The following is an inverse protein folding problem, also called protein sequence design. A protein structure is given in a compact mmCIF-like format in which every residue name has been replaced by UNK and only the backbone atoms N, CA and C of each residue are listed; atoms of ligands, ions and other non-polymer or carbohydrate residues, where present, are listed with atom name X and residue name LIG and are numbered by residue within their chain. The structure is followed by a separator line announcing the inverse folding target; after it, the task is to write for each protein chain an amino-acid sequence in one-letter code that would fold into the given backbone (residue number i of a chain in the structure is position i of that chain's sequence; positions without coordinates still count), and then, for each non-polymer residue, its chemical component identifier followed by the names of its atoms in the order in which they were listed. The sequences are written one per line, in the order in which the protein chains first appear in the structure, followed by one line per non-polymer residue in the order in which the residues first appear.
data_IF_446024824556
#
_entry.id   IF_446024824556
#
_cell.length_a   1.000
_cell.length_b   1.000
_cell.length_c   1.000
_cell.angle_alpha   90.00
_cell.angle_beta   90.00
_cell.angle_gamma   90.00
#
_symmetry.space_group_name_H-M   'P 1'
#
loop_
_entity.id
_entity.type
_entity.pdbx_description
1 polymer ?
#
# COMPACT_ATOMS: atom_id res chain seq x y z
N UNK A 1 10.63 10.58 -19.13
CA UNK A 1 10.04 10.41 -17.92
C UNK A 1 8.57 10.09 -18.35
N UNK A 2 7.62 10.14 -17.15
CA UNK A 2 6.14 9.56 -17.42
C UNK A 2 5.52 11.32 -18.28
N UNK A 3 6.20 12.35 -17.67
CA UNK A 3 5.66 13.70 -17.95
C UNK A 3 6.17 13.87 -19.77
N UNK A 4 7.18 13.39 -20.25
CA UNK A 4 7.67 13.49 -21.38
C UNK A 4 6.45 13.13 -22.28
N UNK A 5 5.89 11.73 -21.68
CA UNK A 5 5.05 10.91 -22.67
C UNK A 5 3.24 11.74 -22.40
N UNK A 6 3.41 12.99 -21.82
CA UNK A 6 2.15 13.52 -21.78
C UNK A 6 1.40 12.89 -20.63
N UNK A 7 2.27 12.46 -19.08
CA UNK A 7 1.44 12.37 -18.24
C UNK A 7 0.89 10.83 -17.80
N UNK A 8 0.18 10.84 -16.71
CA UNK A 8 -0.42 9.35 -16.41
C UNK A 8 -1.84 9.75 -16.46
N UNK A 9 -2.76 8.71 -17.88
CA UNK A 9 -4.47 8.74 -17.10
C UNK A 9 -4.88 8.31 -16.36
N UNK A 10 -4.07 6.73 -15.91
CA UNK A 10 -4.91 6.03 -15.16
C UNK A 10 -3.49 5.78 -13.95
N UNK A 11 -3.90 5.88 -12.92
CA UNK A 11 -3.12 5.30 -11.68
C UNK A 11 -3.35 3.59 -11.31
N UNK A 12 -3.32 2.69 -11.54
CA UNK A 12 -3.62 1.33 -10.68
C UNK A 12 -2.82 0.96 -9.75
N UNK A 13 -3.78 0.63 -8.53
CA UNK A 13 -2.98 -0.26 -7.54
C UNK A 13 -3.82 -0.58 -6.35
N UNK A 14 -2.61 -0.80 -5.37
CA UNK A 14 -3.95 -1.64 -4.23
C UNK A 14 -3.49 -1.03 -3.00
N UNK A 15 -3.99 -1.22 -1.71
CA UNK A 15 -3.42 -0.62 -0.28
C UNK A 15 -2.23 -1.94 0.42
N UNK A 16 -0.84 -1.61 0.63
CA UNK A 16 -0.10 -2.59 1.66
C UNK A 16 -0.90 -2.02 3.08
N UNK A 17 0.11 -3.78 3.56
CA UNK A 17 -0.35 -3.49 4.69
C UNK A 17 -0.08 -2.60 6.04
N UNK A 18 1.16 -1.95 5.54
CA UNK A 18 1.19 0.01 6.39
C UNK A 18 0.66 0.89 6.01
N UNK A 19 -0.33 0.39 4.97
CA UNK A 19 -1.00 1.98 4.11
C UNK A 19 -0.28 2.35 3.17
N UNK A 20 0.55 1.84 2.38
CA UNK A 20 1.10 2.51 2.06
C UNK A 20 0.68 2.31 0.16
N UNK A 21 1.07 3.19 -0.79
CA UNK A 21 1.41 2.79 -2.28
C UNK A 21 2.35 2.25 -2.79
N UNK A 22 2.56 1.38 -4.01
CA UNK A 22 3.55 0.89 -4.13
C UNK A 22 4.94 1.12 -3.14
N UNK A 23 5.80 0.71 -3.02
CA UNK A 23 6.79 0.89 -1.80
C UNK A 23 7.01 2.73 -1.23
N UNK A 24 6.16 3.17 -1.09
CA UNK A 24 5.98 4.46 -0.54
C UNK A 24 5.54 3.60 0.57
N UNK A 25 7.00 3.72 1.51
CA UNK A 25 6.06 3.31 3.03
C UNK A 25 6.34 4.40 3.58
N UNK A 26 5.22 4.22 4.81
CA UNK A 26 5.32 5.25 6.41
C UNK A 26 6.79 5.10 7.14
N UNK A 27 7.05 6.45 7.10
CA UNK A 27 8.67 6.27 7.87
C UNK A 27 9.82 5.44 7.13
N UNK A 28 10.11 5.78 5.85
CA UNK A 28 10.82 5.41 5.27
C UNK A 28 11.85 6.43 4.98
N UNK A 29 13.09 6.15 5.86
CA UNK A 29 13.42 7.05 5.28
C UNK A 29 14.14 8.07 3.65
N UNK A 30 13.88 7.30 3.23
CA UNK A 30 13.87 7.82 1.86
C UNK A 30 12.24 8.71 1.48
N UNK A 31 11.33 8.88 2.44
CA UNK A 31 10.36 9.80 2.34
C UNK A 31 9.42 10.14 3.94
N UNK A 32 10.71 10.69 4.69
CA UNK A 32 10.55 11.06 5.96
C UNK A 32 10.63 12.53 5.92
N UNK A 33 9.31 12.74 6.05
CA UNK A 33 8.67 14.02 6.37
C UNK A 33 7.44 14.08 7.37
N UNK A 34 7.37 15.23 8.26
CA UNK A 34 5.87 15.65 8.69
C UNK A 34 5.00 16.52 7.82
N UNK A 35 5.96 17.19 7.20
CA UNK A 35 5.03 18.34 6.11
C UNK A 35 4.23 17.42 4.88
N UNK A 36 2.85 17.83 4.78
CA UNK A 36 2.14 17.14 3.62
C UNK A 36 2.72 17.43 2.50
N UNK A 37 2.95 19.08 2.04
CA UNK A 37 2.96 19.70 0.69
C UNK A 37 4.37 19.05 0.38
N UNK A 38 5.91 18.83 1.68
CA UNK A 38 6.59 18.26 0.87
C UNK A 38 6.64 16.80 0.49
N UNK A 39 6.00 15.82 1.76
CA UNK A 39 5.45 14.62 0.52
C UNK A 39 5.08 14.27 -0.70
N UNK A 40 4.00 15.12 -0.70
CA UNK A 40 3.47 15.36 -2.31
C UNK A 40 4.37 15.70 -3.23
N UNK A 41 4.84 16.55 -3.29
CA UNK A 41 6.15 16.78 -4.25
C UNK A 41 7.37 15.53 -4.26
N UNK A 42 7.31 14.76 -3.39
CA UNK A 42 8.13 13.51 -3.36
C UNK A 42 8.27 12.88 -4.99
N UNK A 43 9.39 12.68 -6.00
CA UNK A 43 8.93 12.04 -6.60
C UNK A 43 9.82 10.69 -6.62
N UNK A 44 10.29 9.49 -7.71
CA UNK A 44 10.62 8.30 -8.35
C UNK A 44 11.95 8.50 -6.94
N UNK A 45 12.51 7.30 -6.54
CA UNK A 45 13.65 7.37 -6.17
C UNK A 45 13.84 5.46 -5.76
N UNK A 46 15.08 5.17 -5.03
CA UNK A 46 15.29 3.91 -4.50
C UNK A 46 15.23 3.97 -3.13
N UNK A 47 14.57 3.09 -2.54
CA UNK A 47 13.91 3.19 -1.52
C UNK A 47 14.60 1.60 -0.83
N UNK A 48 14.72 1.79 0.66
CA UNK A 48 14.74 0.88 1.63
C UNK A 48 13.71 0.30 2.29
N UNK A 49 13.37 -0.94 2.23
CA UNK A 49 12.07 -1.83 2.36
C UNK A 49 11.77 -1.99 3.60
N UNK A 50 10.16 -1.11 4.02
CA UNK A 50 9.74 -1.30 5.16
C UNK A 50 9.80 -2.77 5.46
N UNK A 51 9.48 -2.99 6.97
CA UNK A 51 9.75 -4.63 7.25
C UNK A 51 8.29 -5.05 6.92
N UNK A 52 7.10 -4.37 6.87
CA UNK A 52 5.82 -4.83 6.70
C UNK A 52 5.91 -5.11 5.22
N UNK A 53 6.40 -4.02 4.28
CA UNK A 53 6.31 -4.70 2.57
C UNK A 53 7.53 -5.86 2.61
N UNK A 54 8.75 -6.64 3.18
CA UNK A 54 9.44 -7.88 3.40
C UNK A 54 8.17 -8.68 3.72
N UNK A 55 7.95 -8.22 4.87
CA UNK A 55 6.98 -9.14 5.24
C UNK A 55 5.64 -9.90 4.15
N UNK A 56 4.99 -8.88 3.53
CA UNK A 56 3.81 -8.89 2.96
C UNK A 56 4.56 -9.75 1.10
N UNK A 57 5.83 -8.91 0.64
CA UNK A 57 6.46 -9.76 -0.21
C UNK A 57 6.80 -11.22 -0.22
N UNK A 58 7.29 -11.76 0.77
CA UNK A 58 7.79 -13.06 1.44
C UNK A 58 6.72 -13.87 1.48
N UNK A 59 5.15 -13.13 0.90
CA UNK A 59 4.11 -14.15 1.10
C UNK A 59 3.76 -14.17 -0.57
N UNK A 60 4.14 -14.23 -0.97
CA UNK A 60 3.98 -13.77 -2.67
C UNK A 60 4.85 -14.94 -3.62
N UNK A 61 3.99 -15.06 -4.57
CA UNK A 61 4.38 -16.71 -5.47
C UNK A 61 5.99 -16.39 -5.81
N UNK A 62 6.59 -15.43 -5.90
CA UNK A 62 8.04 -15.15 -6.41
C UNK A 62 9.14 -15.28 -5.66
N UNK A 63 8.40 -15.77 -4.20
CA UNK A 63 8.97 -15.18 -2.48
C UNK A 63 8.69 -16.92 -2.25
N UNK A 64 8.04 -17.70 -2.96
CA UNK A 64 8.17 -19.12 -2.38
C UNK A 64 6.62 -19.28 -1.76
N UNK A 65 5.82 -18.33 -1.63
CA UNK A 65 4.42 -18.01 -0.68
C UNK A 65 5.13 -18.87 0.35
N UNK A 66 6.50 -18.59 1.23
CA UNK A 66 6.59 -19.19 2.49
C UNK A 66 7.15 -18.72 4.06
N UNK A 67 7.12 -17.26 3.60
CA UNK A 67 7.77 -16.09 4.53
C UNK A 67 8.77 -16.20 4.31
N UNK A 68 9.86 -16.92 3.45
CA UNK A 68 11.36 -16.69 3.50
C UNK A 68 11.58 -15.42 2.81
N UNK A 69 11.63 -14.37 4.31
CA UNK A 69 12.04 -12.81 3.85
C UNK A 69 13.61 -12.45 3.60
N UNK A 70 14.43 -13.84 3.69
CA UNK A 70 15.75 -13.59 3.10
C UNK A 70 15.69 -13.48 1.44
N UNK A 71 15.02 -14.32 0.79
CA UNK A 71 14.65 -13.85 -0.83
C UNK A 71 13.95 -12.78 -1.51
N UNK A 72 13.91 -12.03 -0.31
CA UNK A 72 13.29 -10.52 -0.33
C UNK A 72 14.18 -9.20 -0.96
N UNK A 73 14.44 -8.82 -2.22
CA UNK A 73 15.45 -7.54 -2.31
C UNK A 73 15.72 -7.03 -0.93
N UNK A 74 16.13 -5.89 -0.39
CA UNK A 74 16.45 -5.23 0.60
C UNK A 74 15.57 -3.25 0.07
N UNK A 75 15.45 -3.77 -0.90
CA UNK A 75 15.36 -2.31 -1.62
C UNK A 75 14.72 -2.13 -2.77
N UNK A 76 13.85 -1.39 -3.18
CA UNK A 76 12.84 -1.10 -4.52
C UNK A 76 13.22 0.08 -5.05
N UNK A 77 12.60 -0.06 -6.47
CA UNK A 77 12.39 1.35 -6.81
C UNK A 77 11.09 1.58 -7.03
N UNK A 78 10.69 3.07 -6.83
CA UNK A 78 9.51 3.36 -6.53
C UNK A 78 8.81 4.37 -7.14
N UNK A 79 7.77 4.46 -7.82
CA UNK A 79 7.37 6.31 -8.02
C UNK A 79 6.62 6.85 -6.86
N UNK A 80 6.86 7.66 -6.86
CA UNK A 80 6.49 8.95 -5.69
C UNK A 80 4.99 9.51 -5.68
N UNK A 81 4.53 10.00 -4.26
CA UNK A 81 3.49 10.69 -4.06
C UNK A 81 3.23 11.79 -5.43
N UNK A 82 4.43 12.02 -5.94
CA UNK A 82 3.81 13.25 -6.89
C UNK A 82 3.49 12.55 -8.05
N UNK A 83 4.20 11.66 -8.99
CA UNK A 83 3.66 10.57 -9.94
C UNK A 83 1.89 10.23 -9.52
N UNK A 84 1.99 9.72 -8.43
CA UNK A 84 0.54 8.99 -7.97
C UNK A 84 -0.51 10.07 -8.19
N UNK A 85 -0.24 11.39 -7.48
CA UNK A 85 -1.35 12.26 -7.91
C UNK A 85 -1.31 12.83 -9.08
N UNK A 86 -0.42 13.13 -10.13
CA UNK A 86 -0.69 13.54 -11.37
C UNK A 86 -1.24 13.01 -11.90
N UNK A 87 -1.68 11.67 -11.77
CA UNK A 87 -2.15 10.92 -12.24
C UNK A 87 -3.77 11.17 -12.55
N UNK A 88 -4.23 11.44 -13.72
CA UNK A 88 -6.10 12.13 -14.06
C UNK A 88 -7.01 11.06 -13.19
N UNK A 89 -6.75 9.60 -13.03
CA UNK A 89 -7.78 8.68 -12.37
C UNK A 89 -6.91 7.81 -11.58
N UNK A 90 -6.98 7.68 -10.60
CA UNK A 90 -6.20 6.73 -9.46
C UNK A 90 -7.64 5.37 -9.32
N UNK A 91 -7.23 3.93 -9.36
CA UNK A 91 -7.71 3.13 -8.75
C UNK A 91 -7.54 2.34 -8.33
N UNK A 92 -7.99 1.73 -6.95
CA UNK A 92 -7.42 0.92 -5.52
C UNK A 92 -8.01 -0.23 -5.75
N UNK A 93 -7.70 -1.63 -6.08
CA UNK A 93 -8.15 -2.37 -5.71
C UNK A 93 -7.77 -3.64 -4.72
N UNK A 94 -8.79 -3.74 -4.01
CA UNK A 94 -9.04 -4.29 -2.40
C UNK A 94 -9.91 -5.39 -2.12
N UNK A 95 -8.97 -6.60 -2.59
CA UNK A 95 -9.57 -7.93 -2.39
C UNK A 95 -8.54 -8.87 -1.33
N UNK A 96 -7.56 -8.47 -0.84
CA UNK A 96 -6.66 -8.99 -0.38
C UNK A 96 -6.80 -9.96 0.11
N UNK A 97 -6.49 -11.41 0.85
CA UNK A 97 -6.92 -12.75 1.55
C UNK A 97 -5.65 -13.53 1.55
N UNK A 98 -5.35 -14.16 3.08
CA UNK A 98 -4.68 -15.21 2.99
C UNK A 98 -5.25 -16.52 2.29
N UNK A 99 -5.04 -16.78 1.51
CA UNK A 99 -6.18 -18.09 0.77
C UNK A 99 -7.40 -17.56 0.89
N UNK A 100 -8.12 -19.17 1.23
CA UNK A 100 -9.49 -19.07 1.61
C UNK A 100 -9.65 -18.19 2.89
N UNK A 101 -9.39 -17.82 3.68
CA UNK A 101 -9.84 -17.52 4.51
C UNK A 101 -10.11 -16.19 5.35
N UNK A 102 -10.59 -15.72 6.22
CA UNK A 102 -10.66 -14.64 6.78
C UNK A 102 -9.56 -13.62 7.33
N UNK A 103 -7.89 -14.00 6.86
CA UNK A 103 -7.00 -13.26 7.59
C UNK A 103 -6.56 -12.13 6.30
N UNK A 104 -7.12 -11.06 6.58
CA UNK A 104 -6.19 -10.24 5.74
C UNK A 104 -5.59 -8.80 6.58
N UNK A 105 -4.58 -7.93 5.84
CA UNK A 105 -4.32 -6.67 6.45
C UNK A 105 -4.91 -5.53 6.19
N UNK A 106 -5.79 -5.83 4.71
CA UNK A 106 -6.38 -4.76 4.44
C UNK A 106 -7.84 -4.30 4.91
N UNK A 107 -8.58 -4.53 5.46
CA UNK A 107 -9.70 -4.32 6.25
C UNK A 107 -8.74 -3.32 7.31
N UNK A 108 -7.89 -2.81 7.95
CA UNK A 108 -7.31 -2.06 8.67
C UNK A 108 -6.91 -0.94 7.94
N UNK A 109 -6.04 -1.52 6.98
CA UNK A 109 -5.54 -0.23 5.91
C UNK A 109 -6.47 0.38 4.75
N UNK A 110 -7.27 -0.13 4.26
CA UNK A 110 -8.20 0.08 3.68
C UNK A 110 -8.95 1.33 4.41
N UNK A 111 -9.30 1.35 5.67
CA UNK A 111 -10.33 2.26 6.23
C UNK A 111 -9.18 3.24 6.79
N UNK A 112 -8.39 3.16 7.33
CA UNK A 112 -6.99 4.05 7.53
C UNK A 112 -7.33 5.26 6.24
N UNK A 113 -6.87 4.48 5.11
CA UNK A 113 -6.61 5.32 4.31
C UNK A 113 -7.90 5.79 3.71
N UNK A 114 -9.29 5.27 3.61
CA UNK A 114 -10.30 6.21 3.36
C UNK A 114 -10.86 6.79 3.93
N UNK A 115 -11.06 7.07 5.28
CA UNK A 115 -11.42 7.36 6.52
C UNK A 115 -10.77 8.57 7.43
N UNK A 116 -8.98 8.00 7.38
CA UNK A 116 -8.26 8.49 8.21
C UNK A 116 -7.48 9.72 7.44
N UNK A 117 -6.84 10.74 8.42
CA UNK A 117 -5.99 11.79 8.18
C UNK A 117 -5.44 11.75 6.78
N UNK A 118 -5.61 12.84 5.69
CA UNK A 118 -4.36 12.74 5.10
C UNK A 118 -3.13 13.31 5.53
N UNK A 119 -2.80 12.34 5.49
CA UNK A 119 -0.90 12.05 5.87
C UNK A 119 0.01 11.32 5.44
N UNK A 120 1.53 11.65 5.35
CA UNK A 120 2.55 10.61 5.13
C UNK A 120 2.69 9.47 5.97
N UNK A 121 1.97 9.29 6.98
CA UNK A 121 1.96 7.97 8.13
C UNK A 121 1.06 7.10 7.63
N UNK A 122 0.03 7.78 6.23
CA UNK A 122 -1.03 6.57 5.51
C UNK A 122 -0.86 7.26 4.09
N UNK A 123 0.18 6.91 3.87
CA UNK A 123 0.82 7.22 1.83
C UNK A 123 -0.47 6.88 1.32
N UNK A 124 -1.22 5.87 1.89
CA UNK A 124 -2.95 5.47 0.91
C UNK A 124 -3.89 6.23 1.19
N UNK A 125 -3.69 7.38 1.79
CA UNK A 125 -4.86 8.41 2.43
C UNK A 125 -4.47 9.92 1.22
N UNK A 126 -3.53 9.91 0.37
CA UNK A 126 -3.36 10.60 -0.64
C UNK A 126 -4.61 10.19 -1.92
N UNK A 127 -5.12 8.87 -1.63
CA UNK A 127 -6.24 8.43 -2.64
C UNK A 127 -7.36 9.74 -1.96
N UNK A 128 -7.25 9.79 -1.17
CA UNK A 128 -8.65 11.03 -0.97
C UNK A 128 -8.33 12.56 -1.78
N UNK A 129 -6.96 12.76 -2.26
CA UNK A 129 -7.10 13.91 -3.03
C UNK A 129 -7.45 13.37 -4.10
N UNK A 130 -8.12 14.19 -5.19
CA UNK A 130 -8.50 14.23 -6.36
C UNK A 130 -9.48 12.82 -6.62
N UNK A 131 -9.41 12.91 -7.79
CA UNK A 131 -10.82 11.35 -8.36
C UNK A 131 -9.58 9.87 -8.08
N UNK A 132 -10.26 9.26 -7.46
CA UNK A 132 -10.17 7.74 -6.99
C UNK A 132 -10.97 7.10 -7.14
N UNK A 133 -11.02 5.70 -7.79
CA UNK A 133 -11.92 4.89 -7.18
C UNK A 133 -11.33 3.57 -6.00
N UNK A 134 -12.38 3.15 -5.30
CA UNK A 134 -11.68 2.53 -4.19
C UNK A 134 -12.70 1.02 -4.12
N UNK A 135 -11.90 0.28 -5.00
CA UNK A 135 -12.67 -1.01 -5.48
C UNK A 135 -12.50 -1.72 -4.41
N UNK A 136 -13.86 -2.58 -3.45
CA UNK A 136 -13.40 -3.12 -1.95
C UNK A 136 -14.33 -4.27 -1.91
N UNK A 137 -13.77 -5.63 -1.66
CA UNK A 137 -14.64 -6.96 -1.85
C UNK A 137 -15.55 -6.62 -0.45
N UNK A 138 -16.43 -7.78 -0.36
CA UNK A 138 -17.13 -8.08 0.78
C UNK A 138 -16.43 -8.41 2.47
N UNK A 139 -15.46 -9.30 1.99
CA UNK A 139 -14.00 -9.47 2.96
C UNK A 139 -13.91 -8.44 3.76
N UNK A 140 -13.08 -7.47 2.68
CA UNK A 140 -12.28 -6.26 3.13
C UNK A 140 -13.27 -5.52 3.94
N UNK A 141 -14.65 -4.94 3.34
CA UNK A 141 -15.12 -4.33 3.91
C UNK A 141 -16.06 -4.89 5.27
N UNK A 142 -15.79 -6.12 5.44
CA UNK A 142 -15.97 -6.78 6.87
C UNK A 142 -15.61 -5.93 7.79
N UNK A 143 -16.41 -5.82 9.43
CA UNK A 143 -16.03 -5.27 10.34
C UNK A 143 -14.42 -6.17 11.02
N UNK A 144 -14.15 -5.11 11.95
CA UNK A 144 -12.90 -5.65 12.68
C UNK A 144 -13.48 -5.97 13.81
N UNK A 145 -13.43 -7.70 14.39
CA UNK A 145 -14.00 -7.64 15.39
C UNK A 145 -13.53 -9.22 15.84
N UNK A 146 -13.36 -8.94 17.43
CA UNK A 146 -12.64 -10.47 17.92
C UNK A 146 -13.41 -11.54 17.06
N UNK A 147 -12.28 -12.81 16.78
CA UNK A 147 -13.10 -13.87 15.85
C UNK A 147 -12.53 -15.02 16.66
N UNK A 148 -12.98 -15.62 16.64
CA UNK A 148 -12.58 -17.20 17.20
C UNK A 148 -11.71 -17.73 16.66
N UNK A 149 -9.74 -18.21 17.04
CA UNK A 149 -8.80 -18.93 16.89
C UNK A 149 -9.38 -19.99 16.33
N UNK A 150 -8.77 -20.32 15.24
CA UNK A 150 -9.42 -21.82 14.77
C UNK A 150 -8.18 -23.15 15.31
N UNK A 151 -7.08 -22.81 14.97
CA UNK A 151 -6.06 -23.61 15.31
C UNK A 151 -4.92 -22.56 15.76
N UNK A 152 -4.23 -22.79 16.44
CA UNK A 152 -2.67 -22.48 17.06
C UNK A 152 -1.81 -23.57 17.40
N UNK A 153 -2.83 -24.18 18.32
CA UNK A 153 -2.35 -26.10 19.44
C UNK A 153 -2.76 -26.96 18.93
N UNK A 154 -3.05 -27.49 18.03
CA UNK A 154 -3.60 -28.88 17.63
C UNK A 154 -2.62 -30.10 17.88
#
# INVERSE_FOLDING_TARGET
MIEDAGGTDVCDGGIGWSGHLAFIDPRSPEFDTEDLEEFKAMGPRVVTLNPFTVAQTALDADCGMSGDWSWVPPKGVTIGPAQILAARLRNSWNSFTLGPTQISWQRFSVRLAAHGPVSPHVPASLLQLGPSNLYVTESIAANIEAHREMSWYA
#
